data_IF_611913345264
#
_entry.id   IF_611913345264
#
_cell.length_a   1.000
_cell.length_b   1.000
_cell.length_c   1.000
_cell.angle_alpha   90.00
_cell.angle_beta   90.00
_cell.angle_gamma   90.00
#
_symmetry.space_group_name_H-M   'P 1'
#
loop_
_entity.id
_entity.type
_entity.pdbx_description
1 polymer ?
2 non-polymer ?
3 water ?
#
# COMPACT_ATOMS: atom_id res chain seq x y z
N UNK A 6 2.35 28.44 4.45
CA UNK A 6 1.37 27.37 4.46
C UNK A 6 1.07 26.98 5.90
N UNK A 7 -0.09 27.41 6.40
CA UNK A 7 -0.41 27.19 7.81
C UNK A 7 -0.51 25.70 8.13
N UNK A 8 -0.05 25.35 9.33
CA UNK A 8 -0.03 23.97 9.77
C UNK A 8 1.09 23.14 9.19
N UNK A 9 1.67 23.57 8.07
CA UNK A 9 2.79 22.86 7.46
C UNK A 9 4.00 22.95 8.38
N UNK A 10 4.43 21.81 8.91
CA UNK A 10 5.43 21.76 9.97
C UNK A 10 6.61 20.88 9.58
N UNK A 11 7.03 20.97 8.32
CA UNK A 11 8.23 20.28 7.87
C UNK A 11 9.47 20.97 8.45
N UNK A 12 10.19 20.25 9.31
CA UNK A 12 11.32 20.83 10.02
C UNK A 12 11.02 21.20 11.46
N UNK A 13 9.79 21.02 11.91
CA UNK A 13 9.37 21.38 13.27
C UNK A 13 8.72 20.21 13.98
N UNK A 14 8.84 19.00 13.44
CA UNK A 14 8.15 17.85 13.99
C UNK A 14 9.08 17.16 14.99
N UNK A 15 8.47 16.40 15.88
CA UNK A 15 9.23 15.69 16.90
C UNK A 15 9.82 14.42 16.32
N UNK A 16 10.68 13.78 17.11
CA UNK A 16 11.35 12.57 16.66
C UNK A 16 10.34 11.44 16.63
N UNK A 17 10.06 10.92 15.44
CA UNK A 17 9.15 9.79 15.33
C UNK A 17 9.74 8.58 16.03
N UNK A 18 8.92 7.75 16.67
CA UNK A 18 9.45 6.59 17.40
C UNK A 18 9.87 5.45 16.50
N UNK A 19 10.33 5.76 15.29
CA UNK A 19 10.88 4.78 14.36
C UNK A 19 12.35 5.10 14.16
N UNK A 20 13.19 4.08 14.31
CA UNK A 20 14.64 4.28 14.19
C UNK A 20 15.05 4.52 12.74
N UNK A 21 16.21 5.15 12.56
CA UNK A 21 16.71 5.41 11.22
C UNK A 21 16.96 4.11 10.47
N UNK A 22 17.48 3.10 11.16
CA UNK A 22 17.69 1.81 10.52
C UNK A 22 16.37 1.22 10.05
N UNK A 23 15.37 1.20 10.94
CA UNK A 23 14.03 0.74 10.56
C UNK A 23 13.51 1.51 9.37
N UNK A 24 13.74 2.83 9.35
CA UNK A 24 13.39 3.62 8.18
C UNK A 24 14.20 3.19 6.97
N UNK A 25 15.51 2.99 7.15
CA UNK A 25 16.37 2.59 6.04
C UNK A 25 15.91 1.27 5.44
N UNK A 26 15.44 0.35 6.27
CA UNK A 26 14.97 -0.93 5.78
C UNK A 26 13.59 -0.86 5.15
N UNK A 27 12.79 0.14 5.50
CA UNK A 27 11.54 0.36 4.80
C UNK A 27 11.79 0.87 3.38
N UNK A 28 12.71 1.83 3.22
CA UNK A 28 13.04 2.30 1.88
C UNK A 28 13.65 1.19 1.03
N UNK A 29 14.30 0.22 1.66
CA UNK A 29 14.85 -0.91 0.94
C UNK A 29 13.78 -1.92 0.55
N UNK A 30 12.85 -2.20 1.46
CA UNK A 30 11.74 -3.08 1.12
C UNK A 30 10.96 -2.56 -0.08
N UNK A 31 10.76 -1.24 -0.15
CA UNK A 31 10.11 -0.62 -1.31
C UNK A 31 11.08 -0.39 -2.46
N UNK A 32 12.37 -0.75 -2.28
CA UNK A 32 13.37 -0.66 -3.35
C UNK A 32 13.64 0.78 -3.78
N UNK A 33 13.58 1.72 -2.82
CA UNK A 33 13.87 3.12 -3.09
C UNK A 33 15.37 3.31 -3.04
N UNK A 34 16.00 3.38 -4.22
CA UNK A 34 17.43 3.55 -4.33
C UNK A 34 17.81 4.91 -4.90
N UNK A 35 19.12 5.06 -5.13
CA UNK A 35 19.64 6.33 -5.66
C UNK A 35 19.01 6.67 -7.00
N UNK A 36 18.76 5.66 -7.84
CA UNK A 36 18.09 5.90 -9.12
C UNK A 36 16.71 6.52 -8.90
N UNK A 37 15.99 6.05 -7.88
CA UNK A 37 14.67 6.61 -7.60
C UNK A 37 14.77 8.00 -6.99
N UNK A 38 15.72 8.20 -6.07
CA UNK A 38 15.95 9.52 -5.51
C UNK A 38 16.17 10.55 -6.62
N UNK A 39 16.93 10.17 -7.65
CA UNK A 39 17.12 11.05 -8.79
C UNK A 39 15.82 11.24 -9.56
N UNK A 40 15.15 10.13 -9.90
CA UNK A 40 13.89 10.22 -10.66
C UNK A 40 12.86 11.05 -9.90
N UNK A 41 12.85 10.96 -8.57
CA UNK A 41 11.94 11.80 -7.79
C UNK A 41 12.23 13.27 -8.02
N UNK A 42 13.50 13.67 -7.90
CA UNK A 42 13.87 15.05 -8.19
C UNK A 42 13.62 15.41 -9.65
N UNK A 43 13.64 14.42 -10.55
CA UNK A 43 13.25 14.69 -11.93
C UNK A 43 11.75 14.93 -12.03
N UNK A 44 10.95 14.15 -11.31
CA UNK A 44 9.51 14.42 -11.28
C UNK A 44 9.21 15.75 -10.61
N UNK A 45 10.02 16.15 -9.62
CA UNK A 45 9.82 17.44 -8.99
C UNK A 45 10.01 18.60 -9.96
N UNK A 46 11.01 18.49 -10.83
CA UNK A 46 11.16 19.47 -11.90
C UNK A 46 10.03 19.38 -12.90
N UNK A 47 9.37 18.23 -12.98
CA UNK A 47 8.24 18.06 -13.89
C UNK A 47 6.91 18.52 -13.28
N UNK A 48 6.72 18.35 -11.97
CA UNK A 48 5.44 18.57 -11.34
C UNK A 48 5.36 19.86 -10.52
N UNK A 49 6.46 20.61 -10.39
CA UNK A 49 6.45 21.78 -9.52
C UNK A 49 5.42 22.82 -9.99
N UNK A 50 5.22 22.95 -11.30
CA UNK A 50 4.32 23.96 -11.83
C UNK A 50 2.91 23.43 -12.13
N UNK A 51 2.73 22.11 -12.17
CA UNK A 51 1.42 21.52 -12.35
C UNK A 51 0.74 21.16 -11.03
N UNK A 52 1.26 21.65 -9.91
CA UNK A 52 0.75 21.26 -8.60
C UNK A 52 -0.74 21.58 -8.47
N UNK A 53 -1.12 22.81 -8.86
CA UNK A 53 -2.52 23.20 -8.79
C UNK A 53 -3.37 22.36 -9.73
N UNK A 54 -2.82 21.99 -10.88
CA UNK A 54 -3.53 21.14 -11.83
C UNK A 54 -3.58 19.68 -11.38
N UNK A 55 -2.72 19.29 -10.45
CA UNK A 55 -2.84 17.98 -9.81
C UNK A 55 -3.87 18.03 -8.71
N UNK A 56 -3.84 19.13 -7.95
CA UNK A 56 -4.68 19.28 -6.77
C UNK A 56 -6.17 19.22 -7.10
N UNK A 57 -6.58 19.86 -8.19
CA UNK A 57 -7.98 19.90 -8.59
C UNK A 57 -8.60 18.51 -8.78
N UNK A 58 -7.78 17.47 -8.85
CA UNK A 58 -8.29 16.11 -8.85
C UNK A 58 -8.36 15.50 -7.44
N UNK A 59 -7.59 16.01 -6.48
CA UNK A 59 -7.39 15.31 -5.22
C UNK A 59 -8.05 15.97 -4.03
N UNK A 60 -7.89 17.28 -3.83
CA UNK A 60 -8.49 17.96 -2.68
C UNK A 60 -8.69 19.43 -3.00
N UNK A 61 -9.81 19.96 -2.55
CA UNK A 61 -10.12 21.37 -2.66
C UNK A 61 -11.61 21.59 -2.68
N UNK A 62 -11.99 22.85 -2.44
CA UNK A 62 -13.40 23.22 -2.55
C UNK A 62 -13.87 23.21 -4.01
N UNK A 63 -12.97 23.51 -4.95
CA UNK A 63 -13.25 23.42 -6.38
C UNK A 63 -12.59 22.21 -7.04
N UNK A 64 -12.06 21.28 -6.26
CA UNK A 64 -11.38 20.14 -6.85
C UNK A 64 -12.38 19.06 -7.27
N UNK A 65 -12.56 18.07 -6.41
CA UNK A 65 -13.45 16.95 -6.69
C UNK A 65 -13.71 16.20 -5.38
N UNK A 66 -12.75 15.34 -5.00
CA UNK A 66 -12.80 14.56 -3.77
C UNK A 66 -13.97 13.58 -3.80
N UNK A 67 -13.69 12.29 -3.67
CA UNK A 67 -14.75 11.30 -3.78
C UNK A 67 -15.60 11.25 -2.51
N UNK A 68 -16.08 10.06 -2.15
CA UNK A 68 -16.81 9.91 -0.90
C UNK A 68 -15.91 10.13 0.31
N UNK A 69 -14.60 10.08 0.11
CA UNK A 69 -13.62 10.34 1.17
C UNK A 69 -13.72 11.77 1.70
N UNK A 70 -14.39 12.67 0.98
CA UNK A 70 -14.61 14.03 1.45
C UNK A 70 -15.31 14.04 2.80
N UNK A 71 -15.96 12.93 3.17
CA UNK A 71 -16.58 12.83 4.48
C UNK A 71 -15.56 13.07 5.60
N UNK A 72 -14.34 12.57 5.43
CA UNK A 72 -13.28 12.80 6.41
C UNK A 72 -12.75 14.22 6.36
N UNK A 73 -13.17 15.03 5.40
CA UNK A 73 -12.92 16.45 5.37
C UNK A 73 -14.09 17.25 5.91
N UNK A 74 -15.09 16.56 6.45
CA UNK A 74 -16.37 17.14 6.80
C UNK A 74 -16.64 17.03 8.29
N UNK A 75 -17.69 17.71 8.73
CA UNK A 75 -18.13 17.62 10.12
C UNK A 75 -18.85 16.30 10.33
N UNK A 76 -18.45 15.49 11.31
CA UNK A 76 -19.08 14.16 11.43
C UNK A 76 -20.52 14.22 11.92
N UNK A 77 -20.87 15.21 12.73
CA UNK A 77 -22.24 15.32 13.23
C UNK A 77 -23.20 15.69 12.10
N UNK A 78 -22.78 16.59 11.21
CA UNK A 78 -23.65 17.10 10.16
C UNK A 78 -23.27 16.60 8.76
N UNK A 79 -22.16 15.91 8.60
CA UNK A 79 -21.72 15.50 7.28
C UNK A 79 -21.43 16.67 6.36
N UNK A 80 -20.94 17.78 6.92
CA UNK A 80 -20.82 19.03 6.20
C UNK A 80 -19.37 19.27 5.82
N UNK A 81 -19.02 19.27 4.54
CA UNK A 81 -17.61 19.48 4.15
C UNK A 81 -17.12 20.83 4.68
N UNK A 82 -15.99 20.78 5.37
CA UNK A 82 -15.41 21.97 6.01
C UNK A 82 -14.45 22.59 5.00
N UNK A 83 -14.77 23.81 4.53
CA UNK A 83 -14.00 24.41 3.44
C UNK A 83 -12.58 24.75 3.84
N UNK A 84 -12.42 25.54 4.91
CA UNK A 84 -11.07 25.88 5.36
C UNK A 84 -10.31 24.63 5.77
N UNK A 85 -11.01 23.60 6.27
CA UNK A 85 -10.34 22.31 6.43
C UNK A 85 -9.83 21.81 5.08
N UNK A 86 -10.63 21.93 4.03
CA UNK A 86 -10.23 21.44 2.72
C UNK A 86 -9.21 22.37 2.07
N UNK A 87 -9.26 23.67 2.38
CA UNK A 87 -8.35 24.62 1.78
C UNK A 87 -6.95 24.54 2.40
N UNK A 88 -6.88 24.40 3.72
CA UNK A 88 -5.57 24.36 4.37
C UNK A 88 -4.86 23.04 4.11
N UNK A 89 -5.60 21.94 4.00
CA UNK A 89 -4.98 20.66 3.66
C UNK A 89 -4.57 20.66 2.20
N UNK A 90 -5.35 21.31 1.34
CA UNK A 90 -4.98 21.42 -0.07
C UNK A 90 -3.63 22.10 -0.23
N UNK A 91 -3.40 23.19 0.51
CA UNK A 91 -2.12 23.86 0.48
C UNK A 91 -1.01 22.96 1.01
N UNK A 92 -1.23 22.36 2.18
CA UNK A 92 -0.24 21.45 2.76
C UNK A 92 0.01 20.26 1.83
N UNK A 93 -1.05 19.68 1.28
CA UNK A 93 -0.89 18.59 0.33
C UNK A 93 -0.16 19.07 -0.93
N UNK A 94 -0.51 20.26 -1.42
CA UNK A 94 0.17 20.80 -2.59
C UNK A 94 1.66 20.98 -2.39
N UNK A 95 2.08 21.25 -1.16
CA UNK A 95 3.50 21.33 -0.85
C UNK A 95 4.11 19.95 -0.66
N UNK A 96 3.30 18.98 -0.22
CA UNK A 96 3.81 17.63 -0.01
C UNK A 96 4.16 16.96 -1.34
N UNK A 97 3.46 17.34 -2.42
CA UNK A 97 3.80 16.81 -3.75
C UNK A 97 5.25 17.12 -4.07
N UNK A 98 5.68 18.35 -3.81
CA UNK A 98 7.06 18.73 -4.05
C UNK A 98 8.00 18.19 -2.97
N UNK A 99 7.50 18.02 -1.74
CA UNK A 99 8.29 17.39 -0.70
C UNK A 99 8.54 15.91 -1.00
N UNK A 100 7.59 15.24 -1.64
CA UNK A 100 7.78 13.85 -2.03
C UNK A 100 8.82 13.73 -3.14
N UNK A 101 8.99 14.78 -3.94
CA UNK A 101 9.87 14.73 -5.09
C UNK A 101 11.23 15.36 -4.83
N UNK A 102 11.28 16.48 -4.12
CA UNK A 102 12.51 17.25 -3.99
C UNK A 102 13.26 16.98 -2.69
N UNK A 103 12.56 16.64 -1.62
CA UNK A 103 13.19 16.51 -0.30
C UNK A 103 13.97 15.21 -0.19
N UNK A 104 15.09 15.28 0.54
CA UNK A 104 15.87 14.09 0.83
C UNK A 104 15.18 13.26 1.90
N UNK A 105 15.15 11.95 1.68
CA UNK A 105 14.42 11.02 2.55
C UNK A 105 15.29 10.68 3.76
N UNK A 106 15.53 11.70 4.57
CA UNK A 106 16.33 11.60 5.77
C UNK A 106 15.42 11.52 6.99
N UNK A 107 15.98 11.76 8.18
CA UNK A 107 15.18 11.73 9.39
C UNK A 107 14.11 12.82 9.39
N UNK A 108 14.50 14.03 9.00
CA UNK A 108 13.52 15.13 8.94
C UNK A 108 12.38 14.81 7.98
N UNK A 109 12.66 14.07 6.90
CA UNK A 109 11.58 13.61 6.03
C UNK A 109 10.77 12.51 6.72
N UNK A 110 11.44 11.52 7.30
CA UNK A 110 10.75 10.44 7.98
C UNK A 110 9.89 10.99 9.11
N UNK A 111 10.41 11.95 9.87
CA UNK A 111 9.66 12.52 10.97
C UNK A 111 8.40 13.24 10.49
N UNK A 112 8.49 13.92 9.35
CA UNK A 112 7.32 14.64 8.84
C UNK A 112 6.28 13.67 8.27
N UNK A 113 6.73 12.59 7.63
CA UNK A 113 5.79 11.58 7.19
C UNK A 113 5.05 10.98 8.38
N UNK A 114 5.75 10.72 9.48
CA UNK A 114 5.09 10.31 10.71
C UNK A 114 4.10 11.37 11.19
N UNK A 115 4.42 12.64 10.97
CA UNK A 115 3.47 13.71 11.28
C UNK A 115 2.21 13.56 10.44
N UNK A 116 2.38 13.42 9.12
CA UNK A 116 1.23 13.27 8.23
C UNK A 116 0.41 12.05 8.61
N UNK A 117 1.08 10.98 9.06
CA UNK A 117 0.35 9.80 9.51
C UNK A 117 -0.45 10.07 10.77
N UNK A 118 0.12 10.83 11.70
CA UNK A 118 -0.61 11.20 12.92
C UNK A 118 -1.79 12.11 12.59
N UNK A 119 -1.68 12.91 11.53
CA UNK A 119 -2.77 13.82 11.16
C UNK A 119 -3.95 13.08 10.53
N UNK A 120 -3.75 11.85 10.07
CA UNK A 120 -4.86 11.02 9.64
C UNK A 120 -5.43 10.22 10.82
N UNK A 121 -4.58 9.90 11.79
CA UNK A 121 -4.98 9.14 12.97
C UNK A 121 -5.82 10.01 13.89
N UNK A 122 -6.53 9.35 14.81
CA UNK A 122 -7.29 10.07 15.83
C UNK A 122 -6.40 10.83 16.79
N UNK A 123 -5.07 10.61 16.70
CA UNK A 123 -4.14 11.28 17.58
C UNK A 123 -4.05 12.78 17.29
N UNK A 124 -4.31 13.18 16.04
CA UNK A 124 -4.11 14.58 15.69
C UNK A 124 -5.03 15.10 14.60
N UNK A 125 -5.87 14.28 13.98
CA UNK A 125 -6.75 14.75 12.92
C UNK A 125 -7.57 15.95 13.36
N UNK A 126 -7.60 16.98 12.52
CA UNK A 126 -8.31 18.20 12.83
C UNK A 126 -7.56 19.16 13.74
N UNK A 127 -6.59 18.69 14.51
CA UNK A 127 -5.88 19.56 15.44
C UNK A 127 -5.07 20.61 14.68
N UNK A 128 -4.42 20.21 13.58
CA UNK A 128 -3.62 21.13 12.79
C UNK A 128 -4.42 22.35 12.36
N UNK A 129 -5.71 22.18 12.10
CA UNK A 129 -6.55 23.23 11.55
C UNK A 129 -7.59 23.74 12.53
N UNK A 130 -7.57 23.27 13.77
CA UNK A 130 -8.56 23.69 14.74
C UNK A 130 -9.98 23.37 14.33
N UNK A 131 -10.17 22.35 13.50
CA UNK A 131 -11.47 22.01 12.95
C UNK A 131 -12.04 20.82 13.70
N UNK A 132 -13.34 20.85 13.93
CA UNK A 132 -14.06 19.72 14.52
C UNK A 132 -14.57 18.86 13.37
N UNK A 133 -13.93 17.72 13.15
CA UNK A 133 -14.16 16.90 11.98
C UNK A 133 -14.24 15.43 12.39
N UNK A 134 -14.25 14.56 11.40
CA UNK A 134 -14.17 13.11 11.64
C UNK A 134 -12.88 12.86 12.42
N UNK A 135 -12.96 12.23 13.59
CA UNK A 135 -11.76 12.15 14.44
C UNK A 135 -10.65 11.32 13.83
N UNK A 136 -10.96 10.30 13.05
CA UNK A 136 -9.97 9.31 12.64
C UNK A 136 -10.30 8.79 11.26
N UNK A 137 -9.26 8.59 10.45
CA UNK A 137 -9.40 7.97 9.13
C UNK A 137 -9.05 6.50 9.27
N UNK A 138 -9.94 5.58 8.87
CA UNK A 138 -9.62 4.15 8.97
C UNK A 138 -8.36 3.80 8.18
N UNK A 139 -7.51 2.98 8.80
CA UNK A 139 -6.27 2.57 8.16
C UNK A 139 -6.53 1.90 6.82
N UNK A 140 -7.66 1.18 6.69
CA UNK A 140 -7.96 0.49 5.46
C UNK A 140 -8.01 1.45 4.27
N UNK A 141 -8.51 2.67 4.50
CA UNK A 141 -8.60 3.64 3.41
C UNK A 141 -7.25 4.28 3.12
N UNK A 142 -6.45 4.52 4.16
CA UNK A 142 -5.08 4.98 3.94
C UNK A 142 -4.32 4.02 3.03
N UNK A 143 -4.41 2.73 3.31
CA UNK A 143 -3.75 1.75 2.45
C UNK A 143 -4.44 1.68 1.10
N UNK A 144 -5.78 1.69 1.09
CA UNK A 144 -6.51 1.71 -0.18
C UNK A 144 -6.15 2.94 -1.01
N UNK A 145 -5.89 4.07 -0.35
CA UNK A 145 -5.53 5.30 -1.06
C UNK A 145 -4.19 5.19 -1.77
N UNK A 146 -3.38 4.20 -1.42
CA UNK A 146 -2.06 4.03 -2.02
C UNK A 146 -2.15 3.99 -3.54
N UNK A 147 -3.15 3.27 -4.09
CA UNK A 147 -3.25 3.17 -5.53
C UNK A 147 -3.68 4.47 -6.20
N UNK A 148 -4.85 5.06 -5.88
CA UNK A 148 -5.29 6.24 -6.65
C UNK A 148 -4.28 7.37 -6.61
N UNK A 149 -3.65 7.61 -5.47
CA UNK A 149 -2.71 8.72 -5.34
C UNK A 149 -1.37 8.45 -6.01
N UNK A 150 -1.10 7.21 -6.40
CA UNK A 150 0.02 6.91 -7.28
C UNK A 150 -0.36 7.04 -8.75
N UNK A 151 -1.55 6.53 -9.11
CA UNK A 151 -1.97 6.51 -10.50
C UNK A 151 -2.35 7.88 -11.04
N UNK A 152 -2.74 8.82 -10.15
CA UNK A 152 -3.09 10.16 -10.64
C UNK A 152 -1.87 10.92 -11.15
N UNK A 153 -0.69 10.65 -10.59
CA UNK A 153 0.49 11.42 -10.95
C UNK A 153 1.07 10.98 -12.31
N UNK A 154 0.81 9.74 -12.72
CA UNK A 154 1.43 9.22 -13.94
C UNK A 154 1.12 10.06 -15.17
N UNK A 155 -0.14 10.47 -15.44
CA UNK A 155 -0.36 11.36 -16.60
C UNK A 155 0.38 12.67 -16.51
N UNK A 156 0.67 13.15 -15.29
CA UNK A 156 1.32 14.44 -15.13
C UNK A 156 2.79 14.39 -15.49
N UNK A 157 3.50 13.33 -15.10
CA UNK A 157 4.91 13.29 -15.46
C UNK A 157 5.13 13.11 -16.95
N UNK A 158 4.07 12.94 -17.74
CA UNK A 158 4.16 12.67 -19.16
C UNK A 158 4.53 13.90 -19.99
N UNK A 159 5.04 14.98 -19.37
CA UNK A 159 5.39 16.15 -20.18
C UNK A 159 6.72 15.90 -20.88
N UNK A 160 7.35 16.96 -21.37
CA UNK A 160 8.66 16.93 -22.04
C UNK A 160 9.40 15.59 -22.04
N UNK A 164 9.25 7.14 -21.97
CA UNK A 164 9.14 5.82 -21.33
C UNK A 164 9.86 5.72 -19.98
N UNK A 165 11.16 5.37 -20.01
CA UNK A 165 11.87 5.04 -18.77
C UNK A 165 11.94 6.21 -17.82
N UNK A 166 12.01 7.44 -18.33
CA UNK A 166 11.91 8.59 -17.44
C UNK A 166 10.54 8.64 -16.77
N UNK A 167 9.48 8.49 -17.56
CA UNK A 167 8.15 8.48 -16.98
C UNK A 167 7.93 7.24 -16.12
N UNK A 168 8.54 6.11 -16.48
CA UNK A 168 8.47 4.94 -15.61
C UNK A 168 9.31 5.13 -14.36
N UNK A 169 10.51 5.70 -14.50
CA UNK A 169 11.35 5.94 -13.33
C UNK A 169 10.71 6.90 -12.34
N UNK A 170 10.21 8.04 -12.84
CA UNK A 170 9.53 8.99 -11.98
C UNK A 170 8.27 8.38 -11.37
N UNK A 171 7.56 7.55 -12.15
CA UNK A 171 6.33 6.94 -11.66
C UNK A 171 6.61 5.93 -10.56
N UNK A 172 7.55 5.01 -10.81
CA UNK A 172 7.84 3.97 -9.83
C UNK A 172 8.36 4.56 -8.52
N UNK A 173 9.20 5.58 -8.59
CA UNK A 173 9.75 6.17 -7.38
C UNK A 173 8.66 6.84 -6.55
N UNK A 174 7.75 7.57 -7.20
CA UNK A 174 6.59 8.11 -6.50
C UNK A 174 5.73 7.00 -5.93
N UNK A 175 5.46 5.96 -6.72
CA UNK A 175 4.83 4.76 -6.22
C UNK A 175 5.56 4.24 -4.99
N UNK A 176 6.89 4.18 -5.06
CA UNK A 176 7.66 3.73 -3.91
C UNK A 176 7.47 4.64 -2.71
N UNK A 177 7.42 5.95 -2.94
CA UNK A 177 7.24 6.90 -1.84
C UNK A 177 5.82 6.85 -1.29
N UNK A 178 4.82 6.73 -2.17
CA UNK A 178 3.44 6.65 -1.72
C UNK A 178 3.23 5.42 -0.85
N UNK A 179 3.88 4.32 -1.19
CA UNK A 179 3.84 3.15 -0.32
C UNK A 179 4.60 3.42 0.98
N UNK A 180 5.81 3.97 0.87
CA UNK A 180 6.73 4.06 2.01
C UNK A 180 6.15 4.86 3.17
N UNK A 181 5.58 6.04 2.91
CA UNK A 181 5.02 6.85 4.00
C UNK A 181 3.83 6.18 4.63
N UNK A 182 2.94 5.58 3.82
CA UNK A 182 1.80 4.89 4.39
C UNK A 182 2.28 3.74 5.25
N UNK A 183 3.38 3.09 4.87
CA UNK A 183 3.95 2.06 5.71
C UNK A 183 4.41 2.64 7.04
N UNK A 184 4.88 3.89 7.03
CA UNK A 184 5.20 4.58 8.27
C UNK A 184 3.93 5.03 8.98
N UNK A 185 2.94 5.51 8.22
CA UNK A 185 1.70 5.99 8.81
C UNK A 185 0.95 4.91 9.59
N UNK A 186 1.22 3.65 9.29
CA UNK A 186 0.48 2.56 9.92
C UNK A 186 0.81 2.45 11.40
N UNK A 187 2.01 2.84 11.81
CA UNK A 187 2.46 2.63 13.19
C UNK A 187 1.50 3.18 14.25
N UNK A 188 1.00 4.41 14.16
CA UNK A 188 -0.01 4.85 15.14
C UNK A 188 -1.27 4.01 15.14
N UNK A 189 -1.68 3.50 13.97
CA UNK A 189 -2.84 2.62 13.90
C UNK A 189 -2.50 1.23 14.45
N UNK A 190 -1.27 0.80 14.23
CA UNK A 190 -0.88 -0.58 14.50
C UNK A 190 -0.60 -0.83 15.98
N UNK A 191 -0.91 -2.05 16.42
CA UNK A 191 -0.60 -2.50 17.77
C UNK A 191 0.90 -2.48 18.02
N UNK A 192 1.27 -2.24 19.28
CA UNK A 192 2.63 -2.05 19.75
C UNK A 192 3.72 -2.79 18.96
N UNK A 193 3.75 -4.12 19.11
CA UNK A 193 4.79 -4.94 18.48
C UNK A 193 4.32 -5.54 17.17
N UNK A 194 3.28 -4.98 16.57
CA UNK A 194 2.76 -5.53 15.32
C UNK A 194 3.20 -4.75 14.09
N UNK A 195 3.62 -3.50 14.25
CA UNK A 195 3.98 -2.70 13.09
C UNK A 195 5.33 -3.11 12.51
N UNK B 6 -2.48 -28.79 -2.93
CA UNK B 6 -1.70 -27.76 -2.28
C UNK B 6 -2.09 -27.65 -0.80
N UNK B 7 -1.27 -28.20 0.09
CA UNK B 7 -1.62 -28.22 1.51
C UNK B 7 -1.73 -26.82 2.08
N UNK B 8 -2.70 -26.65 2.98
CA UNK B 8 -2.97 -25.36 3.59
C UNK B 8 -3.77 -24.40 2.73
N UNK B 9 -3.78 -24.59 1.42
CA UNK B 9 -4.54 -23.73 0.52
C UNK B 9 -6.03 -23.95 0.77
N UNK B 10 -6.71 -22.93 1.31
CA UNK B 10 -8.09 -23.07 1.79
C UNK B 10 -9.01 -22.01 1.20
N UNK B 11 -8.84 -21.68 -0.09
CA UNK B 11 -9.76 -20.76 -0.75
C UNK B 11 -11.09 -21.47 -0.96
N UNK B 12 -12.13 -21.00 -0.27
CA UNK B 12 -13.41 -21.66 -0.27
C UNK B 12 -13.66 -22.50 0.97
N UNK B 13 -12.68 -22.57 1.87
CA UNK B 13 -12.77 -23.38 3.07
C UNK B 13 -12.46 -22.58 4.33
N UNK B 14 -12.36 -21.26 4.21
CA UNK B 14 -11.99 -20.39 5.32
C UNK B 14 -13.25 -19.82 5.96
N UNK B 15 -13.09 -19.33 7.20
CA UNK B 15 -14.20 -18.77 7.95
C UNK B 15 -14.49 -17.33 7.50
N UNK B 16 -15.62 -16.81 8.00
CA UNK B 16 -16.07 -15.47 7.62
C UNK B 16 -15.22 -14.40 8.28
N UNK B 17 -14.55 -13.59 7.46
CA UNK B 17 -13.75 -12.49 7.97
C UNK B 17 -14.65 -11.47 8.68
N UNK B 18 -14.16 -10.85 9.75
CA UNK B 18 -14.98 -9.87 10.47
C UNK B 18 -15.10 -8.54 9.75
N UNK B 19 -15.08 -8.59 8.41
CA UNK B 19 -15.30 -7.43 7.55
C UNK B 19 -16.62 -7.63 6.83
N UNK B 20 -17.49 -6.63 6.87
CA UNK B 20 -18.78 -6.72 6.21
C UNK B 20 -18.60 -6.60 4.70
N UNK B 21 -19.60 -7.10 3.96
CA UNK B 21 -19.55 -7.04 2.50
C UNK B 21 -19.51 -5.61 2.00
N UNK B 22 -20.29 -4.72 2.61
CA UNK B 22 -20.25 -3.31 2.22
C UNK B 22 -18.88 -2.70 2.50
N UNK B 23 -18.33 -2.95 3.70
CA UNK B 23 -16.98 -2.49 4.01
C UNK B 23 -16.00 -2.98 2.96
N UNK B 24 -16.13 -4.25 2.55
CA UNK B 24 -15.33 -4.77 1.45
C UNK B 24 -15.70 -4.08 0.14
N UNK B 25 -17.00 -3.90 -0.11
CA UNK B 25 -17.43 -3.30 -1.37
C UNK B 25 -16.90 -1.88 -1.52
N UNK B 26 -16.91 -1.09 -0.43
CA UNK B 26 -16.38 0.26 -0.51
C UNK B 26 -14.86 0.29 -0.44
N UNK B 27 -14.24 -0.75 0.10
CA UNK B 27 -12.80 -0.88 -0.03
C UNK B 27 -12.41 -1.10 -1.48
N UNK B 28 -13.19 -1.94 -2.17
CA UNK B 28 -12.97 -2.17 -3.60
C UNK B 28 -13.15 -0.89 -4.39
N UNK B 29 -14.01 0.02 -3.92
CA UNK B 29 -14.16 1.29 -4.62
C UNK B 29 -13.05 2.27 -4.29
N UNK B 30 -12.62 2.32 -3.03
CA UNK B 30 -11.51 3.20 -2.67
C UNK B 30 -10.27 2.88 -3.50
N UNK B 31 -10.02 1.59 -3.77
CA UNK B 31 -8.94 1.21 -4.68
C UNK B 31 -9.34 1.32 -6.14
N UNK B 32 -10.57 1.72 -6.42
CA UNK B 32 -11.05 1.98 -7.79
C UNK B 32 -11.04 0.71 -8.64
N UNK B 33 -11.27 -0.43 -8.01
CA UNK B 33 -11.33 -1.72 -8.71
C UNK B 33 -12.73 -1.90 -9.28
N UNK B 34 -12.89 -1.65 -10.57
CA UNK B 34 -14.16 -1.77 -11.24
C UNK B 34 -14.23 -2.95 -12.21
N UNK B 35 -15.36 -3.01 -12.93
CA UNK B 35 -15.58 -4.10 -13.88
C UNK B 35 -14.49 -4.14 -14.94
N UNK B 36 -14.02 -2.97 -15.38
CA UNK B 36 -12.92 -2.94 -16.34
C UNK B 36 -11.67 -3.63 -15.78
N UNK B 37 -11.41 -3.45 -14.49
CA UNK B 37 -10.27 -4.11 -13.86
C UNK B 37 -10.53 -5.61 -13.72
N UNK B 38 -11.75 -5.98 -13.31
CA UNK B 38 -12.12 -7.39 -13.25
C UNK B 38 -11.85 -8.07 -14.58
N UNK B 39 -12.16 -7.38 -15.68
CA UNK B 39 -11.83 -7.92 -17.01
C UNK B 39 -10.33 -7.99 -17.21
N UNK B 40 -9.62 -6.89 -16.96
CA UNK B 40 -8.17 -6.88 -17.13
C UNK B 40 -7.50 -7.90 -16.21
N UNK B 41 -8.03 -8.06 -14.99
CA UNK B 41 -7.52 -9.09 -14.09
C UNK B 41 -7.75 -10.48 -14.67
N UNK B 42 -9.00 -10.79 -15.06
CA UNK B 42 -9.28 -12.08 -15.68
C UNK B 42 -8.57 -12.22 -17.02
N UNK B 43 -8.24 -11.10 -17.67
CA UNK B 43 -7.38 -11.16 -18.84
C UNK B 43 -5.95 -11.47 -18.45
N UNK B 44 -5.48 -10.88 -17.34
CA UNK B 44 -4.13 -11.16 -16.85
C UNK B 44 -3.95 -12.62 -16.47
N UNK B 45 -5.03 -13.29 -16.05
CA UNK B 45 -4.94 -14.71 -15.74
C UNK B 45 -4.53 -15.53 -16.95
N UNK B 46 -5.08 -15.20 -18.13
CA UNK B 46 -4.63 -15.85 -19.35
C UNK B 46 -3.20 -15.46 -19.70
N UNK B 47 -2.72 -14.32 -19.20
CA UNK B 47 -1.35 -13.91 -19.48
C UNK B 47 -0.37 -14.55 -18.52
N UNK B 48 -0.79 -14.80 -17.27
CA UNK B 48 0.11 -15.24 -16.22
C UNK B 48 -0.05 -16.72 -15.89
N UNK B 49 -1.01 -17.42 -16.50
CA UNK B 49 -1.28 -18.81 -16.12
C UNK B 49 -0.07 -19.70 -16.36
N UNK B 50 0.70 -19.45 -17.43
CA UNK B 50 1.83 -20.29 -17.77
C UNK B 50 3.17 -19.74 -17.30
N UNK B 51 3.23 -18.46 -16.90
CA UNK B 51 4.46 -17.89 -16.38
C UNK B 51 4.54 -17.93 -14.86
N UNK B 52 3.67 -18.70 -14.20
CA UNK B 52 3.64 -18.72 -12.74
C UNK B 52 4.99 -19.16 -12.18
N UNK B 53 5.57 -20.20 -12.76
CA UNK B 53 6.84 -20.72 -12.27
C UNK B 53 7.96 -19.69 -12.40
N UNK B 54 7.93 -18.90 -13.49
CA UNK B 54 8.92 -17.85 -13.64
C UNK B 54 8.63 -16.64 -12.77
N UNK B 55 7.38 -16.49 -12.30
CA UNK B 55 7.07 -15.49 -11.29
C UNK B 55 7.40 -15.99 -9.90
N UNK B 56 7.06 -17.25 -9.62
CA UNK B 56 7.29 -17.79 -8.28
C UNK B 56 8.76 -17.76 -7.92
N UNK B 57 9.62 -18.19 -8.86
CA UNK B 57 11.07 -18.17 -8.64
C UNK B 57 11.61 -16.78 -8.40
N UNK B 58 10.82 -15.73 -8.66
CA UNK B 58 11.22 -14.36 -8.36
C UNK B 58 10.87 -13.95 -6.94
N UNK B 59 9.84 -14.56 -6.37
CA UNK B 59 9.21 -14.12 -5.14
C UNK B 59 9.37 -15.08 -3.98
N UNK B 60 9.23 -16.39 -4.21
CA UNK B 60 9.28 -17.37 -3.12
C UNK B 60 9.80 -18.68 -3.67
N UNK B 61 10.61 -19.36 -2.88
CA UNK B 61 11.08 -20.68 -3.23
C UNK B 61 12.41 -20.98 -2.56
N UNK B 62 12.77 -22.25 -2.61
CA UNK B 62 14.07 -22.67 -2.09
C UNK B 62 15.19 -22.13 -2.95
N UNK B 63 14.93 -21.89 -4.24
CA UNK B 63 15.90 -21.32 -5.15
C UNK B 63 15.62 -19.86 -5.48
N UNK B 64 14.76 -19.22 -4.72
CA UNK B 64 14.43 -17.81 -4.89
C UNK B 64 15.02 -16.99 -3.75
N UNK B 65 15.40 -15.76 -4.05
CA UNK B 65 15.99 -14.89 -3.05
C UNK B 65 14.99 -13.84 -2.60
N UNK B 66 15.03 -13.52 -1.30
CA UNK B 66 14.13 -12.49 -0.80
C UNK B 66 14.75 -11.61 0.28
N UNK B 67 16.07 -11.45 0.25
CA UNK B 67 16.73 -10.41 1.01
C UNK B 67 16.56 -10.84 2.46
N UNK B 68 16.29 -9.87 3.30
CA UNK B 68 15.90 -10.12 4.67
C UNK B 68 14.50 -10.73 4.76
N UNK B 69 13.70 -10.71 3.68
CA UNK B 69 12.37 -11.32 3.77
C UNK B 69 12.44 -12.82 4.01
N UNK B 70 13.56 -13.46 3.64
CA UNK B 70 13.75 -14.88 3.93
C UNK B 70 13.79 -15.14 5.43
N UNK B 71 14.14 -14.12 6.22
CA UNK B 71 14.15 -14.28 7.67
C UNK B 71 12.77 -14.68 8.18
N UNK B 72 11.72 -14.06 7.66
CA UNK B 72 10.36 -14.41 8.04
C UNK B 72 9.92 -15.74 7.46
N UNK B 73 10.74 -16.34 6.60
CA UNK B 73 10.57 -17.72 6.14
C UNK B 73 11.48 -18.67 6.89
N UNK B 74 12.17 -18.19 7.92
CA UNK B 74 13.23 -18.93 8.59
C UNK B 74 12.87 -19.18 10.05
N UNK B 75 13.69 -20.01 10.68
CA UNK B 75 13.58 -20.28 12.12
C UNK B 75 14.13 -19.10 12.90
N UNK B 76 13.39 -18.56 13.88
CA UNK B 76 13.86 -17.35 14.56
C UNK B 76 15.09 -17.59 15.42
N UNK B 77 15.24 -18.78 16.00
CA UNK B 77 16.39 -19.04 16.87
C UNK B 77 17.68 -19.12 16.07
N UNK B 78 17.63 -19.76 14.89
CA UNK B 78 18.83 -20.00 14.10
C UNK B 78 18.92 -19.16 12.83
N UNK B 79 17.87 -18.42 12.48
CA UNK B 79 17.88 -17.69 11.22
C UNK B 79 18.03 -18.57 10.01
N UNK B 80 17.53 -19.80 10.08
CA UNK B 80 17.77 -20.81 9.06
C UNK B 80 16.52 -20.98 8.22
N UNK B 81 16.56 -20.63 6.94
CA UNK B 81 15.38 -20.78 6.08
C UNK B 81 14.84 -22.21 6.08
N UNK B 82 13.53 -22.33 6.29
CA UNK B 82 12.87 -23.61 6.38
C UNK B 82 12.44 -24.04 4.97
N UNK B 83 12.98 -25.17 4.52
CA UNK B 83 12.74 -25.62 3.15
C UNK B 83 11.26 -25.94 2.93
N UNK B 84 10.68 -26.75 3.82
CA UNK B 84 9.27 -27.10 3.71
C UNK B 84 8.36 -25.88 3.83
N UNK B 85 8.75 -24.89 4.63
CA UNK B 85 8.01 -23.64 4.67
C UNK B 85 8.06 -22.92 3.32
N UNK B 86 9.23 -22.87 2.70
CA UNK B 86 9.37 -22.10 1.47
C UNK B 86 8.72 -22.78 0.29
N UNK B 87 8.69 -24.12 0.27
CA UNK B 87 8.07 -24.82 -0.86
C UNK B 87 6.56 -24.82 -0.75
N UNK B 88 6.02 -24.98 0.46
CA UNK B 88 4.56 -25.05 0.61
C UNK B 88 3.91 -23.70 0.39
N UNK B 89 4.59 -22.61 0.79
CA UNK B 89 4.05 -21.28 0.54
C UNK B 89 4.20 -20.91 -0.93
N UNK B 90 5.30 -21.34 -1.56
CA UNK B 90 5.49 -21.06 -2.99
C UNK B 90 4.33 -21.62 -3.81
N UNK B 91 3.91 -22.84 -3.51
CA UNK B 91 2.75 -23.41 -4.21
C UNK B 91 1.50 -22.58 -3.94
N UNK B 92 1.25 -22.26 -2.67
CA UNK B 92 0.11 -21.40 -2.33
C UNK B 92 0.22 -20.05 -3.00
N UNK B 93 1.42 -19.47 -3.04
CA UNK B 93 1.62 -18.22 -3.75
C UNK B 93 1.35 -18.39 -5.24
N UNK B 94 1.78 -19.52 -5.81
CA UNK B 94 1.50 -19.79 -7.21
C UNK B 94 0.02 -19.86 -7.52
N UNK B 95 -0.78 -20.31 -6.56
CA UNK B 95 -2.22 -20.31 -6.76
C UNK B 95 -2.82 -18.93 -6.53
N UNK B 96 -2.23 -18.12 -5.66
CA UNK B 96 -2.75 -16.79 -5.42
C UNK B 96 -2.54 -15.88 -6.62
N UNK B 97 -1.49 -16.14 -7.41
CA UNK B 97 -1.27 -15.38 -8.63
C UNK B 97 -2.48 -15.50 -9.55
N UNK B 98 -2.96 -16.73 -9.75
CA UNK B 98 -4.14 -16.94 -10.58
C UNK B 98 -5.42 -16.58 -9.84
N UNK B 99 -5.43 -16.72 -8.50
CA UNK B 99 -6.60 -16.28 -7.73
C UNK B 99 -6.72 -14.76 -7.76
N UNK B 100 -5.60 -14.05 -7.84
CA UNK B 100 -5.64 -12.60 -7.96
C UNK B 100 -6.19 -12.17 -9.31
N UNK B 101 -6.05 -13.01 -10.34
CA UNK B 101 -6.45 -12.66 -11.69
C UNK B 101 -7.79 -13.24 -12.11
N UNK B 102 -8.06 -14.50 -11.80
CA UNK B 102 -9.22 -15.18 -12.35
C UNK B 102 -10.43 -15.20 -11.42
N UNK B 103 -10.20 -15.21 -10.12
CA UNK B 103 -11.30 -15.39 -9.17
C UNK B 103 -12.10 -14.11 -9.00
N UNK B 104 -13.42 -14.26 -8.82
CA UNK B 104 -14.27 -13.13 -8.55
C UNK B 104 -14.07 -12.63 -7.13
N UNK B 105 -13.95 -11.31 -6.97
CA UNK B 105 -13.63 -10.71 -5.67
C UNK B 105 -14.91 -10.56 -4.86
N UNK B 106 -15.48 -11.70 -4.47
CA UNK B 106 -16.70 -11.76 -3.70
C UNK B 106 -16.36 -12.03 -2.22
N UNK B 107 -17.36 -12.42 -1.43
CA UNK B 107 -17.13 -12.71 -0.02
C UNK B 107 -16.18 -13.89 0.14
N UNK B 108 -16.39 -14.95 -0.64
CA UNK B 108 -15.51 -16.10 -0.59
C UNK B 108 -14.07 -15.71 -0.93
N UNK B 109 -13.90 -14.70 -1.79
CA UNK B 109 -12.56 -14.17 -2.05
C UNK B 109 -12.06 -13.36 -0.87
N UNK B 110 -12.90 -12.45 -0.37
CA UNK B 110 -12.50 -11.59 0.74
C UNK B 110 -12.09 -12.42 1.97
N UNK B 111 -12.84 -13.49 2.26
CA UNK B 111 -12.53 -14.29 3.44
C UNK B 111 -11.16 -14.94 3.33
N UNK B 112 -10.78 -15.40 2.13
CA UNK B 112 -9.46 -16.00 1.99
C UNK B 112 -8.35 -14.96 2.03
N UNK B 113 -8.60 -13.76 1.51
CA UNK B 113 -7.62 -12.70 1.67
C UNK B 113 -7.41 -12.39 3.14
N UNK B 114 -8.49 -12.36 3.91
CA UNK B 114 -8.35 -12.23 5.36
C UNK B 114 -7.57 -13.38 5.96
N UNK B 115 -7.72 -14.58 5.39
CA UNK B 115 -6.92 -15.71 5.86
C UNK B 115 -5.45 -15.47 5.61
N UNK B 116 -5.09 -15.08 4.38
CA UNK B 116 -3.69 -14.82 4.05
C UNK B 116 -3.11 -13.75 4.95
N UNK B 117 -3.91 -12.75 5.31
CA UNK B 117 -3.42 -11.73 6.24
C UNK B 117 -3.17 -12.28 7.62
N UNK B 118 -4.06 -13.17 8.09
CA UNK B 118 -3.84 -13.80 9.39
C UNK B 118 -2.62 -14.71 9.37
N UNK B 119 -2.32 -15.30 8.21
CA UNK B 119 -1.15 -16.16 8.10
C UNK B 119 0.14 -15.37 8.08
N UNK B 120 0.08 -14.07 7.81
CA UNK B 120 1.23 -13.21 8.01
C UNK B 120 1.29 -12.68 9.44
N UNK B 121 0.13 -12.51 10.06
CA UNK B 121 0.03 -12.06 11.44
C UNK B 121 0.44 -13.19 12.38
N UNK B 122 0.78 -12.82 13.61
CA UNK B 122 1.13 -13.87 14.58
C UNK B 122 -0.06 -14.74 14.95
N UNK B 123 -1.26 -14.41 14.48
CA UNK B 123 -2.44 -15.21 14.80
C UNK B 123 -2.37 -16.59 14.15
N UNK B 124 -1.69 -16.71 13.00
CA UNK B 124 -1.70 -17.97 12.26
C UNK B 124 -0.41 -18.27 11.53
N UNK B 125 0.58 -17.37 11.52
CA UNK B 125 1.84 -17.62 10.81
C UNK B 125 2.50 -18.89 11.33
N UNK B 126 2.93 -19.75 10.40
CA UNK B 126 3.56 -21.01 10.74
C UNK B 126 2.61 -22.12 11.10
N UNK B 127 1.39 -21.79 11.53
CA UNK B 127 0.44 -22.82 11.95
C UNK B 127 -0.02 -23.63 10.74
N UNK B 128 -0.28 -22.96 9.61
CA UNK B 128 -0.75 -23.64 8.41
C UNK B 128 0.19 -24.76 7.99
N UNK B 129 1.49 -24.60 8.21
CA UNK B 129 2.48 -25.56 7.77
C UNK B 129 3.13 -26.29 8.95
N UNK B 130 2.63 -26.08 10.15
CA UNK B 130 3.19 -26.73 11.33
C UNK B 130 4.64 -26.40 11.57
N UNK B 131 5.10 -25.25 11.11
CA UNK B 131 6.51 -24.90 11.15
C UNK B 131 6.75 -23.93 12.30
N UNK B 132 7.87 -24.10 13.00
CA UNK B 132 8.30 -23.17 14.04
C UNK B 132 9.18 -22.12 13.38
N UNK B 133 8.64 -20.91 13.22
CA UNK B 133 9.27 -19.87 12.43
C UNK B 133 9.17 -18.56 13.18
N UNK B 134 9.53 -17.47 12.50
CA UNK B 134 9.30 -16.13 13.00
C UNK B 134 7.79 -15.99 13.19
N UNK B 135 7.31 -15.65 14.40
CA UNK B 135 5.87 -15.71 14.64
C UNK B 135 5.07 -14.71 13.83
N UNK B 136 5.64 -13.56 13.50
CA UNK B 136 4.84 -12.46 12.96
C UNK B 136 5.63 -11.65 11.95
N UNK B 137 4.96 -11.22 10.90
CA UNK B 137 5.52 -10.31 9.90
C UNK B 137 5.05 -8.90 10.21
N UNK B 138 5.95 -7.93 10.43
CA UNK B 138 5.52 -6.55 10.69
C UNK B 138 4.71 -6.00 9.52
N UNK B 139 3.61 -5.33 9.86
CA UNK B 139 2.74 -4.75 8.83
C UNK B 139 3.49 -3.76 7.96
N UNK B 140 4.50 -3.08 8.50
CA UNK B 140 5.24 -2.09 7.72
C UNK B 140 5.81 -2.72 6.46
N UNK B 141 6.24 -3.98 6.55
CA UNK B 141 6.77 -4.66 5.37
C UNK B 141 5.66 -5.18 4.47
N UNK B 142 4.54 -5.60 5.04
CA UNK B 142 3.37 -5.94 4.24
C UNK B 142 2.98 -4.79 3.33
N UNK B 143 2.87 -3.59 3.90
CA UNK B 143 2.55 -2.41 3.08
C UNK B 143 3.71 -2.07 2.17
N UNK B 144 4.95 -2.12 2.69
CA UNK B 144 6.11 -1.87 1.85
C UNK B 144 6.17 -2.85 0.68
N UNK B 145 5.72 -4.08 0.89
CA UNK B 145 5.73 -5.10 -0.15
C UNK B 145 4.76 -4.78 -1.28
N UNK B 146 3.83 -3.85 -1.07
CA UNK B 146 2.85 -3.51 -2.10
C UNK B 146 3.53 -3.15 -3.41
N UNK B 147 4.63 -2.39 -3.34
CA UNK B 147 5.31 -2.01 -4.58
C UNK B 147 6.01 -3.19 -5.25
N UNK B 148 6.94 -3.90 -4.60
CA UNK B 148 7.67 -4.96 -5.32
C UNK B 148 6.74 -6.02 -5.92
N UNK B 149 5.73 -6.45 -5.18
CA UNK B 149 4.86 -7.49 -5.69
C UNK B 149 3.86 -6.97 -6.71
N UNK B 150 3.74 -5.65 -6.86
CA UNK B 150 3.04 -5.06 -7.98
C UNK B 150 3.94 -4.85 -9.19
N UNK B 151 5.16 -4.34 -8.96
CA UNK B 151 6.06 -4.00 -10.04
C UNK B 151 6.68 -5.21 -10.74
N UNK B 152 6.76 -6.36 -10.05
CA UNK B 152 7.32 -7.55 -10.68
C UNK B 152 6.42 -8.09 -11.78
N UNK B 153 5.10 -7.86 -11.69
CA UNK B 153 4.17 -8.45 -12.64
C UNK B 153 4.22 -7.78 -14.01
N UNK B 154 4.68 -6.53 -14.07
CA UNK B 154 4.64 -5.79 -15.34
C UNK B 154 5.45 -6.45 -16.45
N UNK B 155 6.72 -6.86 -16.26
CA UNK B 155 7.42 -7.53 -17.37
C UNK B 155 6.77 -8.83 -17.83
N UNK B 156 6.08 -9.54 -16.94
CA UNK B 156 5.48 -10.81 -17.31
C UNK B 156 4.23 -10.60 -18.15
N UNK B 157 3.43 -9.60 -17.83
CA UNK B 157 2.18 -9.23 -18.50
C UNK B 157 2.40 -8.69 -19.91
N UNK B 158 3.62 -8.68 -20.44
CA UNK B 158 3.90 -8.02 -21.72
C UNK B 158 3.20 -8.68 -22.90
N UNK B 159 3.57 -9.93 -23.22
CA UNK B 159 2.92 -10.60 -24.35
C UNK B 159 1.54 -11.12 -23.96
N UNK B 160 1.05 -12.12 -24.69
CA UNK B 160 -0.24 -12.78 -24.50
C UNK B 160 -1.14 -12.24 -23.38
N UNK B 164 0.23 -1.98 -24.68
CA UNK B 164 0.12 -0.70 -23.98
C UNK B 164 -1.03 -0.68 -22.97
N UNK B 165 -2.22 -0.26 -23.40
CA UNK B 165 -3.32 -0.10 -22.45
C UNK B 165 -3.78 -1.44 -21.86
N UNK B 166 -3.68 -2.52 -22.63
CA UNK B 166 -4.02 -3.83 -22.06
C UNK B 166 -3.09 -4.17 -20.91
N UNK B 167 -1.77 -4.09 -21.14
CA UNK B 167 -0.82 -4.37 -20.08
C UNK B 167 -0.89 -3.29 -19.01
N UNK B 168 -1.23 -2.05 -19.38
CA UNK B 168 -1.45 -1.02 -18.37
C UNK B 168 -2.69 -1.33 -17.55
N UNK B 169 -3.76 -1.79 -18.22
CA UNK B 169 -4.96 -2.17 -17.50
C UNK B 169 -4.74 -3.33 -16.56
N UNK B 170 -4.10 -4.40 -17.05
CA UNK B 170 -3.80 -5.54 -16.19
C UNK B 170 -2.86 -5.16 -15.06
N UNK B 171 -1.89 -4.28 -15.32
CA UNK B 171 -0.95 -3.88 -14.28
C UNK B 171 -1.64 -3.06 -13.20
N UNK B 172 -2.41 -2.06 -13.59
CA UNK B 172 -3.10 -1.22 -12.62
C UNK B 172 -4.08 -2.03 -11.80
N UNK B 173 -4.78 -2.96 -12.44
CA UNK B 173 -5.72 -3.81 -11.72
C UNK B 173 -4.99 -4.73 -10.75
N UNK B 174 -3.84 -5.27 -11.16
CA UNK B 174 -3.00 -6.04 -10.24
C UNK B 174 -2.54 -5.16 -9.09
N UNK B 175 -2.06 -3.96 -9.41
CA UNK B 175 -1.75 -2.95 -8.39
C UNK B 175 -2.93 -2.74 -7.46
N UNK B 176 -4.13 -2.56 -8.03
CA UNK B 176 -5.32 -2.39 -7.21
C UNK B 176 -5.56 -3.61 -6.33
N UNK B 177 -5.31 -4.80 -6.87
CA UNK B 177 -5.55 -6.01 -6.09
C UNK B 177 -4.52 -6.15 -4.97
N UNK B 178 -3.25 -5.83 -5.25
CA UNK B 178 -2.22 -5.92 -4.22
C UNK B 178 -2.51 -4.95 -3.09
N UNK B 179 -2.95 -3.73 -3.43
CA UNK B 179 -3.30 -2.76 -2.40
C UNK B 179 -4.52 -3.22 -1.62
N UNK B 180 -5.61 -3.55 -2.32
CA UNK B 180 -6.84 -3.93 -1.63
C UNK B 180 -6.63 -5.15 -0.77
N UNK B 181 -5.77 -6.09 -1.19
CA UNK B 181 -5.49 -7.25 -0.35
C UNK B 181 -4.79 -6.88 0.95
N UNK B 182 -3.81 -5.96 0.89
CA UNK B 182 -3.09 -5.55 2.09
C UNK B 182 -3.98 -4.77 3.07
N UNK B 183 -4.93 -3.97 2.58
CA UNK B 183 -5.80 -3.20 3.47
C UNK B 183 -6.65 -4.10 4.37
N UNK B 184 -7.08 -5.25 3.87
CA UNK B 184 -7.77 -6.26 4.69
C UNK B 184 -6.78 -6.93 5.62
N UNK B 185 -5.57 -7.19 5.12
CA UNK B 185 -4.56 -7.82 5.94
C UNK B 185 -4.24 -6.98 7.17
N UNK B 186 -4.43 -5.66 7.08
CA UNK B 186 -4.08 -4.78 8.18
C UNK B 186 -5.01 -4.96 9.37
N UNK B 187 -6.27 -5.35 9.14
CA UNK B 187 -7.25 -5.42 10.22
C UNK B 187 -6.81 -6.25 11.42
N UNK B 188 -6.31 -7.49 11.27
CA UNK B 188 -5.78 -8.18 12.45
C UNK B 188 -4.62 -7.44 13.09
N UNK B 189 -3.81 -6.74 12.30
CA UNK B 189 -2.71 -5.96 12.84
C UNK B 189 -3.19 -4.66 13.47
N UNK B 190 -4.23 -4.05 12.92
CA UNK B 190 -4.62 -2.70 13.30
C UNK B 190 -5.32 -2.70 14.66
N UNK B 191 -5.09 -1.64 15.42
CA UNK B 191 -5.74 -1.47 16.72
C UNK B 191 -7.26 -1.45 16.53
N UNK B 192 -7.95 -1.94 17.56
CA UNK B 192 -9.40 -2.19 17.58
C UNK B 192 -10.20 -1.30 16.63
N UNK B 193 -10.27 0.00 16.93
CA UNK B 193 -11.10 0.93 16.19
C UNK B 193 -10.32 1.75 15.15
N UNK B 194 -9.13 1.29 14.75
CA UNK B 194 -8.31 2.07 13.84
C UNK B 194 -8.35 1.61 12.40
N UNK B 195 -8.79 0.38 12.13
CA UNK B 195 -8.79 -0.12 10.76
C UNK B 195 -9.91 0.49 9.93
X LIG C 1 -3.99 15.37 5.07
X LIG C 1 -1.74 12.57 1.95
X LIG C 1 -4.83 8.89 2.45
X LIG C 1 -7.67 12.34 4.45
X LIG C 1 -3.17 14.99 4.06
X LIG C 1 -1.98 15.69 3.64
X LIG C 1 -1.34 14.82 2.88
X LIG C 1 -2.15 13.63 2.74
X LIG C 1 0.09 15.02 2.32
X LIG C 1 -1.39 16.97 4.30
X LIG C 1 -0.47 16.66 5.47
X LIG C 1 0.01 17.95 6.08
X LIG C 1 -0.54 18.35 7.14
X LIG C 1 1.11 18.41 5.68
X LIG C 1 -2.28 11.30 1.83
X LIG C 1 -1.71 10.18 1.11
X LIG C 1 -2.56 9.14 1.25
X LIG C 1 -3.70 9.59 2.05
X LIG C 1 -0.36 10.24 0.36
X LIG C 1 -2.43 7.70 0.68
X LIG C 1 -1.92 7.41 -0.53
X LIG C 1 -5.96 9.50 2.98
X LIG C 1 -7.30 8.97 3.18
X LIG C 1 -8.07 9.93 3.75
X LIG C 1 -7.27 11.12 3.91
X LIG C 1 -7.79 7.55 2.85
X LIG C 1 -9.54 9.83 4.12
X LIG C 1 -10.39 10.57 3.40
X LIG C 1 -6.84 13.39 4.82
X LIG C 1 -7.31 14.47 5.67
X LIG C 1 -6.34 15.36 5.80
X LIG C 1 -5.26 14.90 4.98
X LIG C 1 -8.78 14.69 6.10
X LIG C 1 -6.19 16.37 6.97
X LIG C 1 -5.69 15.67 8.23
X LIG C 1 -5.56 16.67 9.36
X LIG C 1 -6.46 16.68 10.24
X LIG C 1 -4.44 17.24 9.52
X LIG C 1 -3.47 13.90 3.21
X LIG C 1 -3.47 10.89 2.38
X LIG C 1 -6.01 10.78 3.45
X LIG C 1 -5.60 13.78 4.20
X LIG C 1 -4.69 12.22 3.53
X LIG C 1 -5.79 12.54 2.19
X LIG C 1 -5.57 13.46 1.00
X LIG C 1 -5.57 14.78 1.13
X LIG C 1 -5.42 15.53 0.00
X LIG C 1 -5.32 14.98 -1.25
X LIG C 1 -5.36 13.62 -1.40
X LIG C 1 -5.50 12.87 -0.25
X LIG D 1 2.39 -16.25 2.53
X LIG D 1 1.50 -12.73 -0.53
X LIG D 1 3.90 -9.41 2.03
X LIG D 1 5.90 -13.36 4.14
X LIG D 1 2.08 -15.63 1.36
X LIG D 1 1.22 -16.17 0.33
X LIG D 1 0.94 -15.13 -0.42
X LIG D 1 1.63 -13.97 0.09
X LIG D 1 -0.05 -15.13 -1.60
X LIG D 1 0.44 -17.52 0.31
X LIG D 1 -0.95 -17.42 0.97
X LIG D 1 -1.64 -18.76 0.93
X LIG D 1 -1.66 -19.47 1.97
X LIG D 1 -2.43 -18.97 -0.03
X LIG D 1 1.96 -11.50 -0.13
X LIG D 1 1.68 -10.22 -0.73
X LIG D 1 2.35 -9.27 -0.01
X LIG D 1 3.08 -9.94 1.05
X LIG D 1 0.76 -10.03 -1.95
X LIG D 1 2.38 -7.73 -0.24
X LIG D 1 2.39 -7.15 -1.45
X LIG D 1 4.77 -10.18 2.80
X LIG D 1 5.88 -9.77 3.65
X LIG D 1 6.41 -10.86 4.22
X LIG D 1 5.68 -12.02 3.78
X LIG D 1 6.37 -8.34 3.85
X LIG D 1 7.61 -10.91 5.18
X LIG D 1 8.73 -11.47 4.71
X LIG D 1 5.02 -14.42 3.90
X LIG D 1 5.12 -15.66 4.64
X LIG D 1 4.21 -16.50 4.17
X LIG D 1 3.55 -15.83 3.09
X LIG D 1 6.02 -15.92 5.87
X LIG D 1 3.65 -17.75 4.90
X LIG D 1 2.69 -17.36 6.01
X LIG D 1 2.18 -18.59 6.72
X LIG D 1 2.69 -18.88 7.84
X LIG D 1 1.13 -19.13 6.29
X LIG D 1 2.66 -14.40 0.99
X LIG D 1 2.82 -11.27 0.93
X LIG D 1 4.68 -11.54 2.95
X LIG D 1 4.16 -14.60 2.76
X LIG D 1 3.52 -12.89 2.15
X LIG D 1 5.10 -12.89 1.37
X LIG D 1 5.49 -13.49 0.04
X LIG D 1 5.56 -14.79 -0.15
X LIG D 1 5.99 -15.25 -1.36
X LIG D 1 6.40 -14.41 -2.37
X LIG D 1 6.37 -13.06 -2.17
X LIG D 1 5.94 -12.61 -0.94
#
# INVERSE_FOLDING_TARGET
MTPSDIPGYDYGRVEKSPITDLEFDLLKKTVMLGEKDVMYLKKAGDVLKDQVDEILDLLVGWRASNEHLIYYFSNPDTGEPIKEYLERVRARFGAWILDTTSRDYNREWLDYQYEVGLRHHRSKKGVTDGVRTVPHIPLRYLIAQIYPLTATIKPFLAKKGGSPEDIEGMYNAWFKSVVLQVAIWSHPYTKENDW
MTPSDIPGYDYGRVEKSPITDLEFDLLKKTVMLGEKDVMYLKKAGDVLKDQVDEILDLLVGWRASNEHLIYYFSNPDTGEPIKEYLERVRARFGAWILDTTSRDYNREWLDYQYEVGLRHHRSKKGVTDGVRTVPHIPLRYLIAQIYPLTATIKPFLAKKGGSPEDIEGMYNAWFKSVVLQVAIWSHPYTKENDW
WUF CHA CHB CHC CHD C1A C2A C3A C4A CMA CAA CBA CGA O1A O2A C1B C2B C3B C4B CMB CAB CBB C1C C2C C3C C4C CMC CAC CBC C1D C2D C3D C4D CMD CAD CBD CGD O1D O2D NA NB NC ND FE C01 C02 C03 C04 C05 C06 C07
WUF CHA CHB CHC CHD C1A C2A C3A C4A CMA CAA CBA CGA O1A O2A C1B C2B C3B C4B CMB CAB CBB C1C C2C C3C C4C CMC CAC CBC C1D C2D C3D C4D CMD CAD CBD CGD O1D O2D NA NB NC ND FE C01 C02 C03 C04 C05 C06 C07
#
